data_IF_590554954052
#
_entry.id   IF_590554954052
#
_cell.length_a   1.000
_cell.length_b   1.000
_cell.length_c   1.000
_cell.angle_alpha   90.00
_cell.angle_beta   90.00
_cell.angle_gamma   90.00
#
_symmetry.space_group_name_H-M   'P 1'
#
loop_
_entity.id
_entity.type
_entity.pdbx_description
1 polymer ?
#
# COMPACT_ATOMS: atom_id res chain seq x y z
N UNK A 1 -24.03 -1.17 4.90
CA UNK A 1 -22.88 0.04 4.87
C UNK A 1 -21.55 -0.83 4.52
N UNK A 2 -21.42 -1.39 3.08
CA UNK A 2 -19.85 -1.99 2.95
C UNK A 2 -18.85 -0.69 3.68
N UNK A 3 -17.87 -1.32 4.45
CA UNK A 3 -17.24 -0.49 6.04
C UNK A 3 -15.72 -0.15 4.94
N UNK A 4 -15.47 0.60 4.03
CA UNK A 4 -14.10 0.94 3.04
C UNK A 4 -14.33 2.08 2.94
N UNK A 5 -15.25 3.05 2.57
CA UNK A 5 -15.31 4.28 2.21
C UNK A 5 -14.60 5.47 2.75
N UNK A 6 -14.55 5.51 3.95
CA UNK A 6 -13.70 6.37 4.51
C UNK A 6 -12.83 6.11 5.48
N UNK A 7 -12.20 5.15 5.06
CA UNK A 7 -10.14 4.71 5.36
C UNK A 7 -9.53 5.37 4.36
N UNK A 8 -8.25 6.11 5.42
CA UNK A 8 -7.07 6.89 3.99
C UNK A 8 -6.19 6.11 4.02
N UNK A 9 -5.68 6.40 2.60
CA UNK A 9 -4.64 5.56 1.76
C UNK A 9 -3.33 6.44 2.26
N UNK A 10 -2.08 5.53 3.16
CA UNK A 10 -1.30 5.90 3.81
C UNK A 10 -0.18 5.68 2.06
N UNK A 11 0.25 6.78 1.74
CA UNK A 11 2.00 6.54 0.67
C UNK A 11 3.25 6.82 1.68
N UNK A 12 4.00 5.78 1.53
CA UNK A 12 5.32 5.67 2.06
C UNK A 12 6.23 5.71 0.81
N UNK A 13 6.80 7.09 0.69
CA UNK A 13 7.41 6.73 -0.93
C UNK A 13 8.74 7.98 -0.81
N UNK A 14 9.73 7.80 -1.87
CA UNK A 14 10.21 9.13 -1.93
C UNK A 14 8.90 10.46 -2.69
N UNK A 15 10.12 11.32 -2.46
CA UNK A 15 8.40 13.23 -2.60
C UNK A 15 8.73 12.70 -4.11
N UNK A 16 9.19 12.64 -4.65
CA UNK A 16 8.60 12.99 -6.13
C UNK A 16 7.75 11.59 -6.68
N UNK A 17 7.84 10.49 -6.11
CA UNK A 17 6.40 9.25 -6.36
C UNK A 17 5.41 9.60 -5.68
N UNK A 18 5.51 9.95 -4.44
CA UNK A 18 4.27 10.39 -3.27
C UNK A 18 3.60 11.43 -3.77
N UNK A 19 4.09 12.88 -4.59
CA UNK A 19 3.36 13.88 -5.37
C UNK A 19 2.21 13.07 -6.60
N UNK A 20 2.95 12.27 -7.56
CA UNK A 20 2.57 11.31 -8.29
C UNK A 20 0.95 10.67 -7.78
N UNK A 21 1.35 9.60 -6.80
CA UNK A 21 0.64 9.13 -6.59
C UNK A 21 -0.78 9.28 -5.95
N UNK A 22 -0.44 10.45 -5.10
CA UNK A 22 -1.18 11.23 -4.06
C UNK A 22 -2.18 11.94 -4.66
N UNK A 23 -1.77 12.67 -6.34
CA UNK A 23 -2.46 13.28 -7.43
C UNK A 23 -3.55 12.24 -7.80
N UNK A 24 -3.02 11.18 -8.34
CA UNK A 24 -3.89 9.99 -8.86
C UNK A 24 -5.29 9.76 -7.75
N UNK A 25 -4.60 9.33 -6.52
CA UNK A 25 -5.47 8.98 -5.67
C UNK A 25 -6.95 9.75 -5.23
N UNK A 26 -6.02 10.89 -4.59
CA UNK A 26 -6.99 12.31 -4.82
C UNK A 26 -7.96 12.13 -5.44
N UNK A 27 -7.78 12.22 -6.91
CA UNK A 27 -8.57 12.86 -8.26
C UNK A 27 -9.24 11.52 -8.16
N UNK A 28 -9.49 10.22 -8.02
CA UNK A 28 -9.79 8.95 -7.76
C UNK A 28 -10.98 9.20 -7.09
N UNK A 29 -10.81 10.44 -6.02
CA UNK A 29 -11.95 10.27 -4.63
C UNK A 29 -11.61 9.52 -3.37
N UNK A 30 -10.45 9.04 -3.36
CA UNK A 30 -10.13 8.73 -1.99
C UNK A 30 -9.34 9.77 -1.04
N UNK A 31 -9.22 9.15 0.43
CA UNK A 31 -8.62 10.30 1.60
C UNK A 31 -7.18 9.81 0.96
N UNK A 32 -6.08 10.90 1.45
CA UNK A 32 -4.81 9.74 1.20
C UNK A 32 -3.91 11.08 2.01
N UNK A 33 -2.66 10.14 2.39
CA UNK A 33 -2.12 10.73 3.39
C UNK A 33 -0.87 10.24 3.38
N UNK A 34 0.79 11.30 3.48
CA UNK A 34 1.81 11.04 3.25
C UNK A 34 2.11 10.97 4.93
N UNK A 35 3.52 10.34 5.01
CA UNK A 35 4.28 10.22 6.24
C UNK A 35 4.64 11.36 6.45
N UNK A 36 5.15 12.73 5.93
CA UNK A 36 5.57 13.74 6.21
C UNK A 36 3.59 14.39 7.19
N UNK A 37 2.86 13.90 6.93
CA UNK A 37 1.43 14.44 7.65
C UNK A 37 1.85 13.64 8.95
N UNK A 38 1.87 12.32 9.12
CA UNK A 38 1.76 11.45 10.06
C UNK A 38 2.45 11.61 11.46
N UNK A 39 2.01 12.30 12.37
CA UNK A 39 2.24 12.42 13.72
C UNK A 39 1.96 11.18 14.22
N UNK A 40 2.87 10.72 14.85
CA UNK A 40 2.15 8.98 15.70
C UNK A 40 1.86 8.07 14.55
N UNK A 41 2.30 7.93 13.59
CA UNK A 41 2.30 6.71 13.07
C UNK A 41 2.12 5.23 13.33
N UNK A 42 2.57 4.80 14.76
CA UNK A 42 2.14 3.60 14.96
C UNK A 42 1.05 4.00 16.05
N UNK A 43 0.63 4.35 16.66
CA UNK A 43 -0.70 4.89 17.09
C UNK A 43 -1.75 4.83 15.92
N UNK A 44 -1.52 5.51 15.00
CA UNK A 44 -2.94 5.39 13.64
C UNK A 44 -2.69 4.07 12.89
N UNK A 45 -1.21 3.36 12.92
CA UNK A 45 -1.61 1.86 12.44
C UNK A 45 -2.13 1.35 13.63
N UNK A 46 -1.99 1.48 14.82
CA UNK A 46 -3.13 0.57 15.67
C UNK A 46 -4.70 0.49 15.95
N UNK A 47 -4.90 1.93 15.43
CA UNK A 47 -6.37 2.66 15.15
C UNK A 47 -6.89 2.32 14.03
N UNK A 48 -6.38 1.22 13.32
CA UNK A 48 -7.38 0.52 11.55
C UNK A 48 -7.65 1.79 11.35
N UNK A 49 -7.00 3.17 10.70
CA UNK A 49 -7.35 4.34 10.40
C UNK A 49 -7.39 3.97 8.80
N UNK A 50 -5.77 3.07 8.34
CA UNK A 50 -5.49 2.73 7.24
C UNK A 50 -6.21 1.39 6.50
N UNK A 51 -6.89 2.47 5.28
CA UNK A 51 -7.70 0.91 4.12
C UNK A 51 -6.18 0.15 3.65
N UNK A 52 -5.18 0.79 3.30
CA UNK A 52 -4.32 0.67 2.30
C UNK A 52 -3.11 1.04 3.00
N UNK A 53 -2.15 0.51 2.12
CA UNK A 53 -0.71 1.49 2.81
C UNK A 53 -0.28 1.27 1.02
N UNK A 54 0.41 1.96 0.62
CA UNK A 54 1.49 2.06 -0.39
C UNK A 54 2.85 2.15 -0.65
N UNK A 55 3.84 1.53 -0.67
CA UNK A 55 5.18 2.07 -0.68
C UNK A 55 6.20 1.35 -1.71
N UNK A 56 7.28 2.20 -1.75
CA UNK A 56 8.02 1.64 -2.54
C UNK A 56 9.26 0.42 -1.90
N UNK A 57 9.86 -0.14 -2.49
CA UNK A 57 10.58 -0.78 -2.08
C UNK A 57 12.05 -0.53 -2.87
N UNK A 58 13.45 -0.80 -2.46
CA UNK A 58 13.91 -0.32 -0.62
C UNK A 58 12.77 0.56 0.43
N UNK A 59 12.76 1.96 -0.36
CA UNK A 59 12.43 2.99 0.98
C UNK A 59 11.44 2.34 1.72
N UNK A 60 10.88 2.05 1.87
CA UNK A 60 10.00 1.96 2.75
C UNK A 60 10.09 0.89 3.57
N UNK A 61 10.94 -0.48 3.24
CA UNK A 61 10.96 -1.29 3.91
C UNK A 61 11.25 -1.49 5.41
N UNK A 62 12.25 -0.80 5.62
CA UNK A 62 12.21 -0.25 7.61
C UNK A 62 11.05 -0.66 8.23
N UNK A 63 9.70 -0.62 7.79
CA UNK A 63 8.52 -0.61 8.14
C UNK A 63 7.85 -1.72 8.04
N UNK A 64 7.92 -2.72 7.27
CA UNK A 64 7.28 -3.76 6.58
C UNK A 64 7.23 -4.70 8.22
N UNK A 65 8.19 -5.34 8.91
CA UNK A 65 7.74 -5.30 10.29
C UNK A 65 6.67 -4.82 11.08
N UNK A 66 6.70 -3.58 11.02
CA UNK A 66 5.54 -3.05 12.12
C UNK A 66 3.99 -3.28 10.98
N UNK A 67 4.03 -3.04 9.37
CA UNK A 67 2.88 -3.20 8.89
C UNK A 67 2.31 -4.75 9.14
N UNK A 68 3.28 -5.81 8.60
CA UNK A 68 3.09 -6.80 8.81
C UNK A 68 2.27 -7.57 10.31
N UNK A 69 2.34 -6.87 11.59
CA UNK A 69 1.72 -7.15 12.46
C UNK A 69 -0.01 -6.85 12.64
N UNK A 70 0.08 -6.07 11.31
CA UNK A 70 -1.57 -4.92 11.59
C UNK A 70 -2.30 -5.38 10.55
N UNK A 71 -2.37 -6.62 9.87
CA UNK A 71 -2.82 -7.42 8.79
C UNK A 71 -3.43 -5.69 7.60
N UNK A 72 -2.82 -4.89 7.32
CA UNK A 72 -3.46 -3.53 6.40
C UNK A 72 -3.46 -4.17 5.14
N UNK A 73 -3.54 -4.13 4.23
CA UNK A 73 -3.30 -4.68 2.55
C UNK A 73 -2.28 -4.02 2.27
N UNK A 74 -1.43 -3.88 1.69
CA UNK A 74 0.17 -2.77 1.46
C UNK A 74 0.59 -3.43 0.05
N UNK A 75 0.26 -2.00 -0.59
CA UNK A 75 0.61 -2.20 -2.22
C UNK A 75 2.44 -1.68 -2.26
N UNK A 76 3.44 -2.90 -2.34
CA UNK A 76 4.95 -2.24 -2.38
C UNK A 76 5.57 -2.53 -4.07
N UNK A 77 5.53 -1.24 -4.70
CA UNK A 77 6.08 -1.22 -5.47
C UNK A 77 7.79 -1.03 -5.90
N UNK A 78 8.02 -1.45 -6.67
CA UNK A 78 9.41 -1.77 -7.28
C UNK A 78 10.13 -1.38 -8.47
N UNK A 79 11.20 -1.14 -8.45
CA UNK A 79 11.90 -1.12 -10.10
C UNK A 79 12.02 -2.16 -10.61
N UNK A 80 12.32 -3.30 -9.77
CA UNK A 80 13.01 -4.56 -10.29
C UNK A 80 12.16 -5.77 -9.27
N UNK A 81 12.21 -7.10 -9.40
CA UNK A 81 12.23 -7.71 -9.01
C UNK A 81 13.31 -8.90 -8.34
N UNK A 82 13.94 -8.95 -7.21
CA UNK A 82 15.61 -9.61 -6.70
C UNK A 82 14.85 -10.61 -5.68
N UNK A 83 15.78 -11.18 -5.48
CA UNK A 83 15.05 -12.31 -4.45
C UNK A 83 14.80 -11.88 -2.81
N UNK A 84 15.58 -11.15 -2.50
CA UNK A 84 15.40 -10.33 -1.52
C UNK A 84 13.97 -9.75 -1.26
N UNK A 85 13.39 -9.03 -2.33
CA UNK A 85 12.13 -8.59 -2.43
C UNK A 85 10.90 -9.83 -2.46
N UNK A 86 11.21 -11.05 -3.64
CA UNK A 86 10.66 -12.47 -3.36
C UNK A 86 10.38 -12.94 -1.92
N UNK A 87 11.39 -12.99 -0.53
CA UNK A 87 11.68 -13.22 0.64
C UNK A 87 10.97 -12.06 1.21
N UNK A 88 10.87 -11.16 0.98
CA UNK A 88 9.78 -10.42 1.53
C UNK A 88 8.33 -10.45 1.54
N UNK A 89 7.98 -10.58 0.21
CA UNK A 89 6.41 -11.00 -0.23
C UNK A 89 6.28 -12.43 0.18
N UNK A 90 7.08 -13.22 0.09
CA UNK A 90 6.59 -14.93 1.03
C UNK A 90 6.10 -14.40 2.19
N UNK A 91 7.42 -13.59 2.99
CA UNK A 91 6.82 -13.33 4.19
C UNK A 91 5.56 -12.61 4.87
N UNK A 92 4.88 -11.96 3.81
CA UNK A 92 3.98 -10.79 4.09
C UNK A 92 2.52 -11.00 3.31
N UNK A 93 1.85 -11.39 3.96
CA UNK A 93 0.84 -11.73 3.92
C UNK A 93 -0.50 -11.63 2.95
N UNK A 94 -0.74 -9.90 3.67
CA UNK A 94 -1.66 -9.28 2.59
C UNK A 94 -0.67 -7.73 2.03
N UNK A 95 0.20 -8.37 1.50
CA UNK A 95 0.85 -7.97 0.27
C UNK A 95 0.78 -8.06 -0.99
N UNK A 96 0.67 -6.49 -2.08
CA UNK A 96 1.01 -6.63 -3.53
C UNK A 96 1.95 -6.23 -4.24
N UNK A 97 2.39 -6.63 -4.91
CA UNK A 97 3.80 -6.04 -5.57
C UNK A 97 3.41 -5.84 -6.93
N UNK A 98 3.73 -4.30 -7.38
CA UNK A 98 3.76 -3.78 -8.72
C UNK A 98 4.88 -3.31 -9.11
N UNK A 99 5.70 -3.68 -10.59
CA UNK A 99 6.73 -3.29 -11.03
C UNK A 99 6.62 -1.85 -11.67
N UNK A 100 7.48 -0.73 -11.26
CA UNK A 100 7.16 0.45 -11.67
C UNK A 100 8.13 0.79 -13.18
N UNK A 101 7.22 1.11 -14.65
CA UNK A 101 6.65 2.51 -14.16
C UNK A 101 5.03 1.98 -14.02
N UNK A 102 4.30 2.51 -13.20
CA UNK A 102 2.98 2.08 -13.51
C UNK A 102 1.89 2.21 -14.05
N UNK A 103 1.45 0.99 -14.80
CA UNK A 103 0.14 1.39 -15.83
C UNK A 103 -1.05 1.45 -14.74
N UNK A 104 -1.49 3.14 -15.32
CA UNK A 104 -3.02 4.05 -14.30
C UNK A 104 -3.77 2.81 -14.07
N UNK A 105 -4.32 1.83 -15.13
CA UNK A 105 -5.39 1.15 -15.36
C UNK A 105 -5.25 0.06 -13.98
N UNK A 106 -4.42 -0.67 -14.45
CA UNK A 106 -4.44 -1.47 -13.59
C UNK A 106 -3.77 -1.50 -12.33
N UNK A 107 -3.10 0.16 -11.54
CA UNK A 107 -2.69 0.31 -10.51
C UNK A 107 -4.42 0.77 -9.86
N UNK A 108 -5.21 1.65 -10.52
CA UNK A 108 -6.32 1.47 -10.03
C UNK A 108 -7.03 0.88 -9.58
N UNK A 109 -7.31 -0.40 -10.94
CA UNK A 109 -7.67 -1.53 -10.55
C UNK A 109 -7.41 -2.21 -9.25
N UNK A 110 -6.24 -2.43 -9.07
CA UNK A 110 -5.91 -2.87 -7.66
C UNK A 110 -6.11 -2.18 -6.44
N UNK A 111 -6.00 -1.17 -6.69
CA UNK A 111 -6.63 0.09 -5.46
C UNK A 111 -7.85 -0.06 -5.06
N UNK A 112 -9.02 -0.05 -6.48
CA UNK A 112 -9.96 -0.32 -5.84
C UNK A 112 -10.40 -1.84 -5.35
N UNK A 113 -10.34 -2.32 -5.88
CA UNK A 113 -10.23 -4.09 -5.22
C UNK A 113 -9.88 -4.24 -3.69
N UNK A 114 -8.58 -4.07 -3.58
CA UNK A 114 -8.18 -3.82 -1.75
C UNK A 114 -9.11 -3.00 -1.16
N UNK A 115 -9.05 -1.75 -1.88
CA UNK A 115 -10.32 -1.06 -1.00
C UNK A 115 -11.65 -0.73 -0.88
N UNK A 116 -11.99 -2.17 -1.67
CA UNK A 116 -14.15 -2.77 -1.48
C UNK A 116 -13.35 -4.30 -0.43
N UNK A 117 -11.79 -4.58 -0.23
CA UNK A 117 -11.93 -6.01 0.33
C UNK A 117 -12.48 -7.12 -0.39
N UNK A 118 -12.31 -6.66 -2.07
CA UNK A 118 -12.82 -7.69 -3.09
C UNK A 118 -11.75 -9.28 -3.28
N UNK A 119 -9.99 -8.31 -2.59
CA UNK A 119 -9.76 -9.24 -2.82
C UNK A 119 -9.52 -10.61 -1.46
N UNK A 120 -9.81 -11.61 -1.61
CA UNK A 120 -9.81 -12.59 -0.51
C UNK A 120 -8.25 -13.07 -0.94
N UNK A 121 -7.27 -13.17 -0.90
CA UNK A 121 -6.02 -13.28 -0.92
C UNK A 121 -5.69 -14.41 0.60
N UNK A 122 -6.47 -15.36 0.39
CA UNK A 122 -6.26 -16.29 1.85
C UNK A 122 -4.42 -17.42 1.58
N UNK A 123 -3.49 -16.35 1.90
CA UNK A 123 -2.39 -16.23 2.30
C UNK A 123 -1.50 -16.08 0.75
N UNK A 124 -0.33 -15.56 1.38
CA UNK A 124 0.84 -14.86 0.50
C UNK A 124 0.59 -14.12 -0.53
N UNK A 125 1.24 -13.26 -1.30
CA UNK A 125 1.73 -12.29 -2.17
C UNK A 125 0.93 -12.08 -3.84
N UNK A 126 0.92 -11.09 -3.93
CA UNK A 126 0.42 -11.06 -5.90
C UNK A 126 1.41 -10.61 -6.50
N UNK A 127 1.95 -10.59 -7.65
CA UNK A 127 2.70 -10.03 -8.57
C UNK A 127 1.65 -9.74 -9.76
N UNK A 128 1.36 -8.33 -9.39
CA UNK A 128 0.72 -8.12 -10.90
C UNK A 128 1.17 -6.68 -11.82
#
# INVERSE_FOLDING_TARGET
>A
MPAGRDKTILIIDESGFTRVCYAILEFEGYGVETMADSSDLAVRLNNNEFGLIITSYPYGAFLFEDIKKRDIPTIILSDHINSDLISILENFDNSYCMIKPLDYQKFMSLVKKVMRGDLSTQGGYAIV
#
